data_IF_199015161585
#
_entry.id   IF_199015161585
#
_cell.length_a   1.000
_cell.length_b   1.000
_cell.length_c   1.000
_cell.angle_alpha   90.00
_cell.angle_beta   90.00
_cell.angle_gamma   90.00
#
_symmetry.space_group_name_H-M   'P 1'
#
loop_
_entity.id
_entity.type
_entity.pdbx_description
1 polymer ?
#
# COMPACT_ATOMS: atom_id res chain seq x y z
N UNK A 1 42.80 -35.82 -20.77
CA UNK A 1 43.40 -34.08 -21.60
C UNK A 1 43.28 -33.38 -21.05
N UNK A 2 43.99 -32.38 -19.87
CA UNK A 2 43.86 -31.38 -18.99
C UNK A 2 43.96 -30.25 -20.01
N UNK A 3 43.34 -29.42 -19.77
CA UNK A 3 43.37 -28.29 -20.61
C UNK A 3 43.52 -27.57 -18.96
N UNK A 4 44.74 -26.63 -19.35
CA UNK A 4 45.32 -25.37 -18.75
C UNK A 4 44.30 -24.33 -18.76
N UNK A 5 43.64 -23.57 -17.84
CA UNK A 5 43.34 -22.42 -18.40
C UNK A 5 43.97 -21.40 -18.41
N UNK A 6 43.82 -20.14 -19.30
CA UNK A 6 44.66 -19.27 -20.10
C UNK A 6 44.04 -18.18 -18.85
N UNK A 7 45.19 -17.01 -19.00
CA UNK A 7 45.40 -15.54 -17.94
C UNK A 7 44.60 -14.61 -18.48
N UNK A 8 43.45 -14.17 -18.02
CA UNK A 8 42.75 -13.17 -18.38
C UNK A 8 43.01 -11.88 -18.06
N UNK A 9 42.94 -11.22 -19.35
CA UNK A 9 44.12 -9.44 -18.82
C UNK A 9 43.16 -8.52 -17.51
N UNK A 10 43.82 -7.46 -17.03
CA UNK A 10 43.80 -6.91 -15.97
C UNK A 10 42.99 -5.49 -16.83
N UNK A 11 41.81 -5.04 -16.13
CA UNK A 11 41.12 -3.62 -16.61
C UNK A 11 41.87 -2.63 -16.52
N UNK A 12 41.80 -1.76 -17.25
CA UNK A 12 42.72 -0.53 -17.45
C UNK A 12 41.87 0.32 -16.12
N UNK A 13 43.43 1.00 -15.54
CA UNK A 13 43.32 1.84 -14.43
C UNK A 13 41.92 3.34 -14.52
N UNK A 14 41.41 3.76 -13.76
CA UNK A 14 40.70 4.86 -13.28
C UNK A 14 42.16 5.86 -13.39
N UNK A 15 40.87 7.33 -13.95
CA UNK A 15 42.12 8.35 -14.02
C UNK A 15 42.18 8.82 -12.51
N UNK A 16 43.04 9.45 -12.12
CA UNK A 16 43.35 10.16 -10.73
C UNK A 16 42.45 12.31 -11.24
N UNK A 17 41.61 12.29 -9.72
CA UNK A 17 40.93 13.76 -9.18
C UNK A 17 42.23 15.02 -9.45
N UNK A 18 41.74 15.55 -10.34
CA UNK A 18 42.51 17.00 -10.09
C UNK A 18 42.01 17.90 -9.23
N UNK A 19 43.50 18.65 -8.61
CA UNK A 19 43.00 19.02 -7.65
C UNK A 19 42.04 20.83 -7.48
N UNK A 20 41.37 21.16 -6.55
CA UNK A 20 40.86 22.34 -7.11
C UNK A 20 41.54 23.85 -6.79
N UNK A 21 40.99 25.18 -7.37
CA UNK A 21 41.87 25.85 -7.70
C UNK A 21 41.30 26.56 -6.49
N UNK A 22 42.33 27.47 -6.41
CA UNK A 22 42.86 28.78 -4.73
C UNK A 22 41.14 29.56 -5.06
N UNK A 23 40.42 29.54 -3.56
CA UNK A 23 39.61 30.38 -3.74
C UNK A 23 40.17 32.20 -3.53
N UNK A 24 40.60 32.83 -3.92
CA UNK A 24 40.90 34.38 -4.05
C UNK A 24 39.41 35.27 -3.19
N UNK A 25 39.79 35.90 -2.02
CA UNK A 25 38.83 36.71 -0.96
C UNK A 25 38.31 37.83 -1.70
N UNK A 26 36.87 37.54 -1.84
CA UNK A 26 35.59 38.91 -1.41
C UNK A 26 35.97 39.93 -0.53
N UNK A 27 36.32 41.17 -0.86
CA UNK A 27 35.91 42.41 -0.16
C UNK A 27 34.35 42.40 0.40
N UNK A 28 34.27 42.57 2.01
CA UNK A 28 33.13 42.89 3.04
C UNK A 28 32.25 44.23 2.07
N UNK A 29 31.09 44.09 2.02
CA UNK A 29 30.47 45.25 2.00
C UNK A 29 29.92 46.02 3.03
N UNK A 30 29.41 47.59 2.73
CA UNK A 30 29.38 48.23 3.80
C UNK A 30 28.30 48.35 4.41
N UNK A 31 28.27 48.29 6.06
CA UNK A 31 27.19 48.43 6.75
C UNK A 31 26.24 49.47 6.72
N UNK A 32 25.13 49.63 6.68
CA UNK A 32 24.08 50.68 6.60
C UNK A 32 23.60 51.06 7.77
N UNK A 33 23.56 52.18 8.62
CA UNK A 33 22.52 52.35 9.85
C UNK A 33 21.23 52.15 10.09
N UNK A 34 21.00 51.38 10.84
CA UNK A 34 18.89 50.95 10.58
C UNK A 34 18.83 52.76 11.34
N UNK A 35 17.15 52.91 11.13
CA UNK A 35 16.41 53.97 11.27
C UNK A 35 15.69 54.30 12.64
N UNK A 36 15.98 55.36 13.22
CA UNK A 36 16.07 56.09 14.45
C UNK A 36 14.15 56.32 14.52
N UNK A 37 14.01 55.81 15.87
CA UNK A 37 12.67 55.70 16.70
C UNK A 37 12.91 56.96 17.35
N UNK A 38 12.14 57.53 17.36
CA UNK A 38 11.43 58.82 17.68
C UNK A 38 10.50 58.16 18.61
N UNK A 39 11.40 59.05 20.20
CA UNK A 39 10.37 58.73 21.40
C UNK A 39 9.24 59.80 22.02
N UNK A 40 7.67 58.89 21.65
CA UNK A 40 6.97 60.00 22.02
C UNK A 40 6.98 59.85 23.56
N UNK A 41 6.68 61.36 23.58
CA UNK A 41 6.28 61.68 25.18
C UNK A 41 4.99 61.43 25.39
N UNK A 42 4.71 60.24 26.36
CA UNK A 42 3.51 60.20 26.75
C UNK A 42 2.96 61.32 27.62
N UNK A 43 2.01 62.09 27.30
CA UNK A 43 1.02 63.47 27.20
C UNK A 43 0.15 62.57 28.59
N UNK A 44 0.42 62.90 29.97
CA UNK A 44 -0.75 62.31 31.08
C UNK A 44 -2.29 62.80 30.85
N UNK A 45 -3.09 61.67 30.89
CA UNK A 45 -3.86 62.18 30.67
C UNK A 45 -4.71 62.55 31.88
N UNK A 46 -5.51 63.27 31.79
CA UNK A 46 -6.38 64.43 33.08
C UNK A 46 -7.71 63.04 33.37
N UNK A 47 -7.10 63.12 34.94
CA UNK A 47 -8.56 61.81 35.10
C UNK A 47 -9.98 62.32 36.14
N UNK A 48 -10.37 63.64 35.38
CA UNK A 48 -11.68 64.39 35.49
C UNK A 48 -12.87 63.65 34.08
N UNK A 49 -12.03 62.92 33.31
CA UNK A 49 -13.03 62.29 32.55
C UNK A 49 -13.61 60.78 32.81
N UNK A 50 -13.19 60.10 33.81
CA UNK A 50 -13.84 58.88 34.12
C UNK A 50 -14.81 58.55 35.14
N UNK A 51 -15.63 59.98 35.17
CA UNK A 51 -17.29 59.78 35.96
C UNK A 51 -18.49 60.44 35.21
N UNK A 52 -18.77 59.39 34.30
CA UNK A 52 -19.51 59.51 33.69
C UNK A 52 -20.90 58.59 33.58
N UNK A 53 -22.39 58.29 34.23
CA UNK A 53 -23.00 57.13 34.47
C UNK A 53 -23.33 56.24 33.31
N UNK A 54 -22.42 56.25 31.92
CA UNK A 54 -22.53 55.40 30.98
C UNK A 54 -20.54 54.06 31.27
N UNK A 55 -20.00 54.49 32.06
CA UNK A 55 -18.63 53.42 32.24
C UNK A 55 -19.09 52.28 32.98
N UNK A 56 -19.10 50.60 32.21
CA UNK A 56 -19.23 49.89 32.35
C UNK A 56 -17.51 49.26 33.12
N UNK A 57 -17.75 49.31 34.66
CA UNK A 57 -16.68 48.94 35.26
C UNK A 57 -16.44 47.45 35.01
N UNK A 58 -15.73 46.97 34.19
CA UNK A 58 -15.49 45.06 34.08
C UNK A 58 -14.46 44.97 34.80
N UNK A 59 -14.73 44.62 36.09
CA UNK A 59 -13.83 44.39 37.37
C UNK A 59 -12.70 43.06 36.68
N UNK A 60 -11.93 43.44 36.98
CA UNK A 60 -10.61 42.83 36.25
C UNK A 60 -11.07 40.98 36.21
N UNK A 61 -11.48 40.93 37.22
CA UNK A 61 -11.64 39.34 38.00
C UNK A 61 -12.86 38.73 36.68
N UNK A 62 -13.78 39.24 36.24
CA UNK A 62 -14.30 39.13 35.31
C UNK A 62 -13.94 38.67 33.90
N UNK A 63 -12.40 39.16 34.05
CA UNK A 63 -11.43 38.79 32.50
C UNK A 63 -10.70 38.00 32.43
N UNK A 64 -10.52 37.91 33.65
CA UNK A 64 -9.56 36.23 33.89
C UNK A 64 -10.49 34.81 33.98
N UNK A 65 -11.62 35.19 34.61
CA UNK A 65 -12.97 33.91 33.98
C UNK A 65 -13.02 33.97 32.91
N UNK A 66 -12.93 34.53 32.44
CA UNK A 66 -13.52 34.35 30.85
C UNK A 66 -12.19 34.01 30.17
N UNK A 67 -11.03 34.49 29.99
CA UNK A 67 -9.95 33.66 29.16
C UNK A 67 -9.71 32.38 29.90
N UNK A 68 -9.68 31.84 31.25
CA UNK A 68 -9.45 30.84 31.73
C UNK A 68 -10.40 29.70 31.00
N UNK A 69 -11.77 30.14 30.85
CA UNK A 69 -12.55 28.79 30.30
C UNK A 69 -12.54 28.63 29.24
N UNK A 70 -12.19 29.78 28.05
CA UNK A 70 -12.05 29.64 26.76
C UNK A 70 -10.50 28.37 26.49
N UNK A 71 -9.36 29.19 27.80
CA UNK A 71 -7.96 28.14 27.36
C UNK A 71 -8.95 26.76 27.94
N UNK A 72 -8.96 26.29 28.53
CA UNK A 72 -9.59 25.13 29.31
C UNK A 72 -10.43 24.68 28.21
N UNK A 73 -11.17 25.50 27.28
CA UNK A 73 -11.88 24.83 26.45
C UNK A 73 -11.19 24.94 25.62
N UNK A 74 -10.11 25.44 24.96
CA UNK A 74 -8.92 24.74 23.70
C UNK A 74 -8.04 23.87 23.84
N UNK A 75 -7.84 23.89 25.47
CA UNK A 75 -6.88 22.56 25.61
C UNK A 75 -7.72 20.85 25.72
N UNK A 76 -9.03 21.09 26.19
CA UNK A 76 -9.83 20.19 26.14
C UNK A 76 -10.36 19.99 24.79
N UNK A 77 -10.76 21.02 23.48
CA UNK A 77 -10.68 20.51 22.42
C UNK A 77 -9.54 19.64 21.60
N UNK A 78 -7.95 20.33 22.33
CA UNK A 78 -6.96 19.92 21.47
C UNK A 78 -6.47 18.66 21.81
N UNK A 79 -7.09 18.00 23.42
CA UNK A 79 -7.06 16.89 24.03
C UNK A 79 -7.93 16.09 22.99
N UNK A 80 -9.14 16.65 23.29
CA UNK A 80 -10.39 15.23 22.49
C UNK A 80 -9.73 15.48 21.25
N UNK A 81 -9.38 16.82 20.48
CA UNK A 81 -9.40 16.39 19.30
C UNK A 81 -8.26 15.13 18.41
N UNK A 82 -7.38 15.48 19.65
CA UNK A 82 -6.09 14.42 19.09
C UNK A 82 -6.78 12.87 19.27
N UNK A 83 -8.10 12.31 19.96
CA UNK A 83 -8.58 11.35 20.11
C UNK A 83 -9.84 10.92 19.12
N UNK A 84 -10.07 12.30 18.18
CA UNK A 84 -11.37 11.91 17.77
C UNK A 84 -10.69 12.16 16.20
N UNK A 85 -9.42 12.77 16.00
CA UNK A 85 -8.98 12.99 14.42
C UNK A 85 -8.41 11.75 14.20
N UNK A 86 -8.26 10.99 13.40
CA UNK A 86 -6.92 9.77 13.13
C UNK A 86 -6.22 10.55 12.26
N UNK A 87 -4.73 10.57 12.95
CA UNK A 87 -3.87 10.79 12.57
C UNK A 87 -3.27 9.58 11.37
N UNK A 88 -3.99 9.45 10.38
CA UNK A 88 -3.87 8.57 9.14
C UNK A 88 -3.91 9.30 7.73
N UNK A 89 -3.32 10.50 7.68
CA UNK A 89 -3.48 10.99 6.01
C UNK A 89 -2.44 10.52 5.30
N UNK A 90 -1.61 10.42 5.65
CA UNK A 90 0.10 9.57 4.85
C UNK A 90 -0.30 8.55 4.31
N UNK A 91 -0.01 7.24 5.39
CA UNK A 91 -0.10 6.23 4.88
C UNK A 91 -1.23 5.54 4.04
N UNK A 92 -2.49 6.18 3.97
CA UNK A 92 -3.65 5.65 2.95
C UNK A 92 -3.11 6.28 1.61
N UNK A 93 -2.81 7.03 1.96
CA UNK A 93 -2.68 8.44 0.53
C UNK A 93 -1.27 7.47 -0.25
N UNK A 94 -0.35 7.06 0.51
CA UNK A 94 0.74 6.52 -0.21
C UNK A 94 0.38 5.01 -0.74
N UNK A 95 -0.23 4.26 -0.22
CA UNK A 95 -1.16 2.67 -0.13
C UNK A 95 -2.50 3.44 -1.72
N UNK A 96 -2.75 3.86 -1.70
CA UNK A 96 -3.81 4.44 -2.85
C UNK A 96 -2.95 4.51 -3.86
N UNK A 97 -1.90 5.51 -4.22
CA UNK A 97 -0.62 5.55 -5.28
C UNK A 97 -0.10 4.47 -5.44
N UNK A 98 0.12 3.80 -4.50
CA UNK A 98 0.66 2.25 -4.79
C UNK A 98 0.15 1.68 -5.70
N UNK A 99 -1.16 1.35 -4.88
CA UNK A 99 -2.39 0.52 -5.91
C UNK A 99 -2.69 0.87 -7.36
N UNK A 100 -2.57 2.20 -7.27
CA UNK A 100 -2.67 2.64 -8.41
C UNK A 100 -1.61 2.63 -9.70
N UNK A 101 -0.51 3.04 -9.03
CA UNK A 101 0.75 2.40 -10.10
C UNK A 101 0.57 0.85 -10.12
N UNK A 102 0.56 0.13 -9.32
CA UNK A 102 0.36 -1.10 -9.64
C UNK A 102 -0.75 -1.90 -10.68
N UNK A 103 -1.73 -0.93 -10.88
CA UNK A 103 -2.78 -1.01 -11.66
C UNK A 103 -3.73 -1.79 -10.88
N UNK A 104 -4.00 -1.87 -9.54
CA UNK A 104 -4.81 -2.55 -9.00
C UNK A 104 -6.40 -2.01 -8.44
N UNK A 105 -7.06 -2.69 -8.71
CA UNK A 105 -8.73 -1.68 -8.64
C UNK A 105 -9.13 -2.54 -6.86
N UNK A 106 -10.09 -1.70 -6.29
CA UNK A 106 -11.10 -2.13 -5.20
C UNK A 106 -11.37 -3.21 -5.11
N UNK A 107 -11.60 -3.94 -6.37
CA UNK A 107 -12.90 -4.91 -6.25
C UNK A 107 -11.95 -6.50 -6.31
N UNK A 108 -10.32 -5.88 -6.84
CA UNK A 108 -9.83 -7.26 -6.68
C UNK A 108 -9.86 -8.33 -5.27
N UNK A 109 -9.72 -9.31 -5.71
CA UNK A 109 -10.01 -10.33 -4.77
C UNK A 109 -9.07 -9.97 -3.81
N UNK A 110 -9.28 -9.96 -2.46
CA UNK A 110 -7.72 -9.66 -1.40
C UNK A 110 -8.14 -9.64 0.30
N UNK A 111 -6.91 -9.96 0.80
CA UNK A 111 -7.34 -9.89 2.37
C UNK A 111 -6.61 -9.00 3.01
N UNK A 112 -6.53 -8.84 4.36
CA UNK A 112 -5.92 -7.69 4.98
C UNK A 112 -6.11 -6.10 4.98
N UNK A 113 -5.84 -5.15 5.24
CA UNK A 113 -5.65 -3.68 5.46
C UNK A 113 -5.99 -2.98 4.02
N UNK A 114 -7.10 -2.40 4.31
CA UNK A 114 -6.66 -1.78 2.31
C UNK A 114 -5.82 -0.47 2.20
N UNK A 115 -5.35 -0.41 3.43
CA UNK A 115 -4.34 0.75 4.12
C UNK A 115 -2.87 0.52 4.27
N UNK A 116 -2.76 -1.31 4.36
CA UNK A 116 -1.41 -1.78 4.36
C UNK A 116 -0.41 -1.22 3.73
N UNK A 117 0.83 -0.71 3.91
CA UNK A 117 1.81 -0.20 3.64
C UNK A 117 2.44 -1.00 2.70
N UNK A 118 2.47 -2.06 2.70
CA UNK A 118 3.01 -3.67 2.09
C UNK A 118 1.45 -3.88 1.18
N UNK A 119 1.66 -4.38 -0.15
CA UNK A 119 1.16 -4.74 -0.95
C UNK A 119 1.87 -5.89 -1.84
N UNK A 120 0.98 -7.07 -1.62
CA UNK A 120 1.46 -7.96 -1.66
C UNK A 120 0.64 -8.65 -3.17
N UNK A 121 1.15 -8.63 -4.32
CA UNK A 121 0.49 -9.22 -5.68
C UNK A 121 0.83 -10.37 -5.93
N UNK A 122 -0.45 -11.09 -6.44
CA UNK A 122 -0.09 -13.09 -6.81
C UNK A 122 -0.56 -13.14 -7.74
N UNK A 123 0.09 -13.26 -8.98
CA UNK A 123 -0.29 -13.73 -10.38
C UNK A 123 -0.48 -15.41 -10.34
N UNK A 124 -1.45 -15.95 -10.07
CA UNK A 124 -1.80 -17.62 -9.96
C UNK A 124 -2.63 -18.13 -10.88
N UNK A 125 -2.33 -19.56 -11.19
CA UNK A 125 -3.05 -20.25 -12.20
C UNK A 125 -3.63 -21.92 -11.21
N UNK A 126 -4.98 -21.78 -11.36
CA UNK A 126 -5.66 -22.96 -10.25
C UNK A 126 -5.36 -24.34 -10.69
N UNK A 127 -4.54 -24.47 -12.26
CA UNK A 127 -4.01 -25.68 -12.44
C UNK A 127 -2.62 -25.94 -12.31
N UNK A 128 -1.72 -24.97 -12.12
CA UNK A 128 -0.23 -24.58 -11.42
C UNK A 128 0.27 -25.68 -10.71
N UNK A 129 0.89 -26.40 -10.32
CA UNK A 129 1.63 -27.57 -9.63
C UNK A 129 2.18 -26.55 -8.35
N UNK A 130 3.08 -25.84 -8.75
CA UNK A 130 4.22 -24.69 -8.11
C UNK A 130 2.85 -23.58 -7.44
N UNK A 131 1.72 -22.95 -7.99
CA UNK A 131 0.47 -22.68 -7.08
C UNK A 131 0.11 -23.47 -6.02
N UNK A 132 -0.09 -24.79 -6.08
CA UNK A 132 -0.15 -25.31 -5.03
C UNK A 132 0.46 -25.90 -4.22
N UNK A 133 1.82 -25.89 -4.50
CA UNK A 133 2.95 -25.92 -3.57
C UNK A 133 3.29 -24.94 -2.84
N UNK A 134 2.88 -23.51 -3.28
CA UNK A 134 3.16 -22.26 -2.83
C UNK A 134 1.53 -22.01 -1.66
N UNK A 135 0.53 -22.73 -2.14
CA UNK A 135 -0.83 -22.61 -1.24
C UNK A 135 -0.62 -23.44 0.28
N UNK A 136 0.12 -24.88 -0.10
CA UNK A 136 0.71 -26.02 0.71
C UNK A 136 1.37 -25.42 1.77
N UNK A 137 2.75 -25.16 1.33
CA UNK A 137 3.69 -24.78 2.12
C UNK A 137 4.12 -23.01 3.03
N UNK A 138 3.59 -22.34 2.03
CA UNK A 138 3.58 -20.87 2.17
C UNK A 138 2.84 -20.08 2.65
N UNK A 139 1.55 -20.26 1.95
CA UNK A 139 0.15 -18.65 1.81
C UNK A 139 -0.38 -18.98 3.12
N UNK A 140 -0.37 -20.00 3.88
CA UNK A 140 -1.23 -19.90 5.34
C UNK A 140 -0.58 -19.52 6.27
N UNK A 141 0.90 -19.64 6.24
CA UNK A 141 1.82 -19.10 7.37
C UNK A 141 2.06 -18.02 6.92
N UNK A 142 2.01 -17.06 6.06
CA UNK A 142 2.19 -15.89 5.60
C UNK A 142 1.23 -14.79 6.08
N UNK A 143 -0.39 -15.63 5.88
CA UNK A 143 -1.65 -15.01 6.14
C UNK A 143 -1.48 -14.71 7.73
N UNK A 144 -0.81 -15.91 8.02
CA UNK A 144 -1.02 -16.39 10.15
C UNK A 144 0.09 -15.03 10.78
N UNK A 145 1.14 -14.96 9.82
CA UNK A 145 1.93 -14.00 10.67
C UNK A 145 1.84 -12.31 9.97
N UNK A 146 1.33 -12.09 8.82
CA UNK A 146 1.26 -10.48 8.33
C UNK A 146 -0.08 -9.87 7.72
N UNK A 147 -0.96 -11.14 8.33
CA UNK A 147 -2.42 -10.16 7.99
C UNK A 147 -2.82 -9.20 8.14
N UNK A 148 -2.16 -8.72 9.39
CA UNK A 148 -2.31 -7.06 9.76
C UNK A 148 -1.51 -5.75 8.88
N UNK A 149 -0.45 -6.34 8.61
CA UNK A 149 0.54 -5.54 8.44
C UNK A 149 0.49 -5.33 6.11
N UNK A 150 0.25 -6.65 5.34
CA UNK A 150 0.20 -6.73 4.42
C UNK A 150 -0.99 -6.97 4.13
N UNK A 151 -1.93 -6.12 2.87
CA UNK A 151 -2.78 -6.58 1.87
C UNK A 151 -2.49 -7.48 0.35
N UNK A 152 -2.62 -8.56 0.65
CA UNK A 152 -2.68 -9.33 -0.12
C UNK A 152 -3.84 -9.65 -1.50
N UNK A 153 -3.15 -9.31 -2.83
CA UNK A 153 -4.20 -9.55 -3.78
C UNK A 153 -3.59 -10.73 -4.87
N UNK A 154 -4.66 -11.32 -4.73
CA UNK A 154 -4.82 -12.14 -5.77
C UNK A 154 -5.53 -11.92 -7.60
N UNK A 155 -4.46 -12.39 -8.66
CA UNK A 155 -4.67 -11.66 -10.31
C UNK A 155 -4.72 -13.18 -10.55
N UNK A 156 -5.27 -13.32 -11.56
CA UNK A 156 -5.90 -14.77 -12.87
C UNK A 156 -4.49 -14.38 -13.72
N UNK A 157 -4.05 -15.58 -14.08
CA UNK A 157 -2.52 -15.49 -14.84
C UNK A 157 -3.03 -17.49 -15.34
N UNK A 158 -3.91 -17.53 -15.75
CA UNK A 158 -4.49 -18.78 -16.61
C UNK A 158 -2.88 -19.06 -17.46
N UNK A 159 -2.35 -19.90 -17.82
CA UNK A 159 -1.71 -20.90 -18.48
C UNK A 159 -2.17 -21.31 -19.34
N UNK A 160 -2.62 -20.80 -20.37
CA UNK A 160 -3.89 -21.45 -21.06
C UNK A 160 -3.36 -21.96 -22.16
N UNK A 161 -1.86 -22.13 -22.72
CA UNK A 161 -1.18 -22.75 -23.48
C UNK A 161 -1.09 -24.58 -23.20
N UNK A 162 -1.25 -24.56 -21.59
CA UNK A 162 -0.64 -25.76 -20.83
C UNK A 162 -1.77 -26.30 -19.97
N UNK A 163 -2.57 -25.16 -19.28
CA UNK A 163 -3.32 -25.38 -18.11
C UNK A 163 -4.98 -25.25 -18.83
N UNK A 164 -5.21 -26.11 -19.97
CA UNK A 164 -6.86 -25.67 -20.69
C UNK A 164 -7.76 -25.53 -19.75
N UNK A 165 -7.73 -26.36 -18.51
CA UNK A 165 -8.70 -25.93 -17.19
C UNK A 165 -8.64 -24.80 -16.36
N UNK A 166 -7.36 -23.82 -16.61
CA UNK A 166 -7.38 -22.82 -15.67
C UNK A 166 -8.00 -21.90 -15.91
N UNK A 167 -8.39 -21.16 -16.60
CA UNK A 167 -9.61 -20.08 -17.41
C UNK A 167 -10.97 -20.23 -17.29
N UNK A 168 -10.79 -21.52 -17.36
CA UNK A 168 -12.80 -21.68 -16.60
C UNK A 168 -12.53 -21.80 -14.99
N UNK A 169 -11.73 -22.21 -14.17
CA UNK A 169 -11.64 -22.14 -13.24
C UNK A 169 -11.22 -20.85 -12.17
N UNK A 170 -10.18 -20.16 -13.18
CA UNK A 170 -10.38 -18.56 -12.86
C UNK A 170 -11.23 -17.50 -13.03
N UNK A 171 -12.45 -18.23 -14.50
CA UNK A 171 -13.55 -17.17 -14.28
C UNK A 171 -15.16 -17.57 -13.20
N UNK A 172 -14.81 -18.57 -12.71
CA UNK A 172 -15.60 -19.43 -11.63
C UNK A 172 -15.23 -18.57 -10.17
N UNK A 173 -14.05 -18.65 -10.18
CA UNK A 173 -13.45 -17.85 -8.80
C UNK A 173 -13.86 -16.77 -9.15
N UNK A 174 -13.99 -15.91 -9.63
CA UNK A 174 -14.47 -14.44 -9.91
C UNK A 174 -16.14 -14.34 -9.41
N UNK A 175 -16.48 -15.52 -10.19
CA UNK A 175 -18.07 -15.73 -10.01
C UNK A 175 -18.54 -15.89 -8.24
N UNK A 176 -17.23 -16.58 -7.58
CA UNK A 176 -17.71 -16.78 -6.64
C UNK A 176 -17.26 -15.74 -5.55
N UNK A 177 -16.24 -14.85 -6.37
CA UNK A 177 -16.28 -13.49 -5.81
C UNK A 177 -17.22 -12.64 -5.50
N UNK A 178 -17.79 -12.47 -6.55
CA UNK A 178 -19.65 -11.45 -6.78
C UNK A 178 -20.01 -11.78 -5.14
N UNK A 179 -20.36 -12.86 -4.94
CA UNK A 179 -21.13 -13.31 -3.75
C UNK A 179 -20.48 -13.55 -2.39
N UNK A 180 -19.16 -13.06 -2.54
CA UNK A 180 -18.28 -12.91 -1.53
C UNK A 180 -17.30 -14.02 -0.93
N UNK A 181 -17.36 -14.97 -1.63
CA UNK A 181 -16.70 -16.39 -1.61
C UNK A 181 -15.45 -16.84 -2.05
N UNK A 182 -14.74 -16.00 -2.53
CA UNK A 182 -13.90 -16.19 -3.12
C UNK A 182 -12.54 -16.88 -2.52
N UNK A 183 -12.08 -16.76 -1.22
CA UNK A 183 -10.84 -16.92 -0.60
C UNK A 183 -11.97 -18.67 -0.25
N UNK A 184 -12.88 -18.99 -0.05
CA UNK A 184 -13.65 -20.60 0.18
C UNK A 184 -13.49 -21.20 -1.22
N UNK A 185 -14.02 -20.43 -2.22
CA UNK A 185 -13.87 -21.26 -3.59
C UNK A 185 -12.29 -21.23 -3.86
N UNK A 186 -11.68 -20.51 -3.70
CA UNK A 186 -10.02 -20.26 -4.19
C UNK A 186 -9.29 -21.75 -3.31
N UNK A 187 -9.77 -21.78 -2.45
CA UNK A 187 -9.35 -23.26 -1.38
C UNK A 187 -9.61 -24.16 -1.86
N UNK A 188 -11.15 -24.53 -1.77
CA UNK A 188 -11.31 -25.82 -2.74
C UNK A 188 -10.69 -26.24 -4.54
N UNK A 189 -10.54 -24.70 -5.01
CA UNK A 189 -10.12 -24.96 -5.99
C UNK A 189 -8.37 -26.20 -5.90
N UNK A 190 -7.78 -25.10 -5.33
CA UNK A 190 -6.26 -25.46 -4.71
C UNK A 190 -6.10 -26.84 -4.29
N UNK A 191 -7.18 -27.43 -3.43
CA UNK A 191 -7.39 -28.60 -2.92
C UNK A 191 -7.80 -29.66 -4.17
N UNK A 192 -8.18 -28.95 -5.28
CA UNK A 192 -9.03 -30.33 -6.06
C UNK A 192 -8.32 -29.92 -7.34
N UNK A 193 -7.14 -29.52 -7.42
CA UNK A 193 -6.50 -29.00 -9.07
C UNK A 193 -6.72 -30.54 -10.50
N UNK A 194 -6.86 -31.32 -9.89
CA UNK A 194 -7.48 -32.77 -10.86
C UNK A 194 -8.53 -32.61 -11.36
N UNK A 195 -9.99 -32.13 -10.80
CA UNK A 195 -11.11 -31.77 -10.91
C UNK A 195 -11.72 -29.87 -11.01
N UNK A 196 -11.14 -29.97 -12.49
CA UNK A 196 -11.81 -28.71 -12.99
C UNK A 196 -12.43 -28.61 -13.80
N UNK A 197 -12.90 -29.34 -14.36
CA UNK A 197 -14.46 -29.58 -15.44
C UNK A 197 -15.65 -28.63 -15.04
N UNK A 198 -16.08 -28.28 -15.72
CA UNK A 198 -17.16 -26.90 -15.11
C UNK A 198 -18.47 -27.44 -14.57
N UNK A 199 -18.49 -29.26 -14.56
CA UNK A 199 -19.48 -29.85 -13.57
C UNK A 199 -18.91 -29.24 -12.21
N UNK A 200 -17.20 -30.15 -11.80
CA UNK A 200 -16.79 -29.57 -10.71
C UNK A 200 -17.08 -28.15 -10.07
N UNK A 201 -16.44 -27.62 -10.66
CA UNK A 201 -16.73 -25.94 -10.46
C UNK A 201 -17.90 -25.77 -10.10
N UNK A 202 -19.12 -25.97 -10.67
CA UNK A 202 -20.78 -25.85 -10.22
C UNK A 202 -20.99 -26.13 -8.52
N UNK A 203 -20.34 -27.74 -8.66
CA UNK A 203 -20.41 -28.53 -7.44
C UNK A 203 -19.45 -28.18 -6.27
N UNK A 204 -18.71 -27.34 -6.27
CA UNK A 204 -17.92 -26.52 -5.28
C UNK A 204 -18.62 -25.28 -5.21
N UNK A 205 -19.17 -24.45 -6.12
CA UNK A 205 -20.04 -23.55 -5.30
C UNK A 205 -21.40 -23.86 -5.14
N UNK A 206 -22.02 -25.45 -5.01
CA UNK A 206 -22.88 -25.90 -4.49
C UNK A 206 -22.73 -25.90 -2.93
N UNK A 207 -21.56 -26.64 -2.81
CA UNK A 207 -21.22 -26.81 -1.42
C UNK A 207 -20.64 -26.04 -0.70
N UNK A 208 -20.35 -24.39 -0.81
CA UNK A 208 -20.36 -23.52 -0.18
C UNK A 208 -21.07 -22.74 0.04
N UNK A 209 -22.67 -23.01 -0.75
CA UNK A 209 -23.72 -22.45 -0.44
C UNK A 209 -23.90 -21.01 -1.17
N UNK A 210 -22.93 -21.12 -2.73
CA UNK A 210 -23.61 -19.70 -3.41
C UNK A 210 -25.11 -20.13 -4.04
N UNK A 211 -25.59 -18.79 -4.18
CA UNK A 211 -26.67 -18.42 -4.74
C UNK A 211 -26.24 -19.00 -6.54
N UNK A 212 -27.03 -20.54 -6.45
CA UNK A 212 -26.78 -21.34 -7.57
C UNK A 212 -26.90 -20.72 -9.33
N UNK A 213 -28.31 -20.25 -9.26
CA UNK A 213 -28.97 -19.73 -10.31
C UNK A 213 -28.26 -18.63 -10.59
N UNK A 214 -27.46 -17.34 -9.88
CA UNK A 214 -26.42 -16.49 -10.35
C UNK A 214 -25.48 -17.02 -10.54
N UNK A 215 -25.06 -18.14 -9.74
CA UNK A 215 -23.38 -18.77 -10.01
C UNK A 215 -23.44 -19.23 -11.51
N UNK A 216 -24.16 -19.85 -11.87
CA UNK A 216 -24.31 -20.85 -13.15
C UNK A 216 -24.38 -19.65 -14.28
N UNK A 217 -25.37 -18.69 -13.86
CA UNK A 217 -25.33 -17.66 -15.08
C UNK A 217 -24.24 -17.12 -15.63
N UNK A 218 -23.02 -16.39 -14.03
CA UNK A 218 -22.02 -16.04 -14.38
C UNK A 218 -21.21 -16.72 -14.92
N UNK A 219 -21.00 -18.06 -14.96
CA UNK A 219 -20.01 -19.02 -15.51
C UNK A 219 -20.19 -19.48 -16.82
N UNK A 220 -21.88 -19.30 -17.39
CA UNK A 220 -22.10 -19.72 -18.81
C UNK A 220 -21.97 -18.99 -19.75
N UNK A 221 -22.33 -17.93 -18.93
CA UNK A 221 -22.66 -16.79 -20.21
C UNK A 221 -20.69 -15.64 -20.31
N UNK A 222 -19.73 -16.86 -19.35
CA UNK A 222 -18.48 -16.24 -19.09
C UNK A 222 -18.18 -14.94 -18.82
N UNK A 223 -19.08 -14.20 -18.14
CA UNK A 223 -19.32 -12.52 -17.01
C UNK A 223 -18.18 -12.04 -16.74
N UNK A 224 -17.13 -12.99 -16.33
CA UNK A 224 -15.43 -12.95 -16.20
C UNK A 224 -14.83 -13.08 -17.13
N UNK A 225 -14.92 -12.95 -18.16
CA UNK A 225 -14.02 -13.51 -19.20
C UNK A 225 -12.71 -12.22 -19.16
N UNK A 226 -13.39 -11.21 -19.67
CA UNK A 226 -12.90 -9.83 -20.09
C UNK A 226 -12.02 -9.44 -18.61
N UNK A 227 -12.49 -9.92 -17.34
CA UNK A 227 -11.83 -9.89 -16.35
C UNK A 227 -10.19 -10.12 -15.80
N UNK A 228 -10.56 -11.56 -16.31
CA UNK A 228 -9.65 -12.67 -15.97
C UNK A 228 -8.18 -12.47 -17.53
N UNK A 229 -9.29 -11.62 -18.34
CA UNK A 229 -8.12 -11.62 -20.07
C UNK A 229 -7.26 -10.08 -19.18
N UNK A 230 -7.83 -9.27 -18.49
CA UNK A 230 -7.32 -7.99 -18.48
C UNK A 230 -6.45 -8.31 -17.32
N UNK A 231 -6.18 -9.00 -16.15
CA UNK A 231 -5.42 -9.66 -15.35
C UNK A 231 -4.20 -10.10 -16.10
N UNK A 232 -4.87 -11.26 -17.20
CA UNK A 232 -3.05 -11.59 -17.69
C UNK A 232 -2.37 -10.72 -18.69
N UNK A 233 -3.27 -9.93 -19.15
CA UNK A 233 -2.45 -8.44 -19.95
C UNK A 233 -1.68 -7.59 -19.30
N UNK A 234 -2.19 -7.20 -17.74
CA UNK A 234 -1.79 -6.67 -16.49
C UNK A 234 -0.02 -7.25 -16.26
N UNK A 235 -0.01 -9.18 -15.96
CA UNK A 235 1.16 -9.24 -16.02
C UNK A 235 1.97 -9.45 -17.00
N UNK A 236 1.52 -9.72 -18.46
CA UNK A 236 2.40 -9.91 -19.28
C UNK A 236 2.93 -8.50 -19.48
N UNK A 237 2.68 -7.10 -19.24
CA UNK A 237 2.78 -5.67 -19.10
C UNK A 237 4.06 -6.20 -18.20
N UNK A 238 4.18 -6.74 -16.72
CA UNK A 238 4.76 -6.65 -16.23
C UNK A 238 5.94 -7.92 -16.00
N UNK A 239 5.82 -8.59 -17.13
CA UNK A 239 6.93 -9.50 -17.44
C UNK A 239 6.61 -10.79 -16.78
N UNK A 240 5.44 -11.09 -16.42
CA UNK A 240 5.28 -12.54 -15.94
C UNK A 240 5.07 -13.23 -16.41
N UNK A 241 5.94 -14.32 -16.34
CA UNK A 241 6.27 -15.77 -17.41
C UNK A 241 5.82 -16.93 -17.11
N UNK A 242 5.29 -16.97 -16.07
CA UNK A 242 5.12 -18.26 -15.28
C UNK A 242 4.34 -17.73 -13.88
N UNK A 243 3.77 -18.90 -13.45
CA UNK A 243 3.02 -18.80 -12.16
C UNK A 243 3.73 -20.09 -11.37
N UNK A 244 3.66 -19.79 -9.87
CA UNK A 244 3.33 -18.18 -9.15
C UNK A 244 4.26 -17.49 -9.36
N UNK A 245 3.50 -15.83 -9.54
CA UNK A 245 4.60 -14.64 -9.89
C UNK A 245 4.04 -13.41 -8.79
N UNK A 246 5.42 -13.21 -8.02
CA UNK A 246 4.75 -12.14 -6.79
C UNK A 246 5.17 -10.97 -6.96
N UNK A 247 4.50 -9.71 -6.26
CA UNK A 247 5.04 -8.44 -6.62
C UNK A 247 4.93 -8.33 -5.31
N UNK A 248 5.96 -7.78 -4.33
CA UNK A 248 5.72 -6.91 -2.85
C UNK A 248 6.03 -5.41 -3.15
N UNK A 249 5.99 -4.49 -3.10
CA UNK A 249 5.51 -3.30 -3.65
C UNK A 249 6.21 -3.16 -4.70
N UNK A 250 6.04 -3.95 -5.88
CA UNK A 250 6.75 -3.80 -7.32
C UNK A 250 8.21 -4.50 -7.41
N UNK A 251 8.34 -5.00 -6.06
CA UNK A 251 9.68 -6.09 -6.05
C UNK A 251 9.11 -7.50 -7.02
N UNK A 252 10.05 -8.19 -7.36
CA UNK A 252 9.08 -9.17 -8.23
C UNK A 252 9.86 -10.59 -7.03
N UNK A 253 9.10 -11.14 -6.85
CA UNK A 253 9.15 -12.74 -6.59
C UNK A 253 8.70 -13.91 -7.13
N UNK A 254 9.96 -14.29 -8.00
CA UNK A 254 8.98 -15.57 -8.90
C UNK A 254 9.01 -17.06 -8.45
N UNK A 255 8.34 -17.65 -8.61
CA UNK A 255 8.00 -19.13 -8.18
C UNK A 255 7.48 -19.31 -6.66
N UNK A 256 7.07 -20.10 -6.71
CA UNK A 256 6.81 -21.01 -4.83
C UNK A 256 7.91 -20.75 -4.40
N UNK A 257 8.17 -19.75 -3.24
CA UNK A 257 9.34 -19.38 -2.87
C UNK A 257 8.82 -19.51 -1.42
N UNK A 258 9.76 -19.90 -0.99
CA UNK A 258 9.74 -20.71 1.17
C UNK A 258 9.20 -18.84 1.48
N UNK A 259 8.78 -18.71 2.82
CA UNK A 259 8.33 -18.42 3.79
C UNK A 259 9.02 -17.14 3.77
N UNK A 260 10.46 -17.58 4.27
CA UNK A 260 12.14 -16.98 4.51
C UNK A 260 12.06 -15.72 3.62
N UNK A 261 11.97 -16.38 2.05
CA UNK A 261 11.63 -14.83 0.79
C UNK A 261 11.09 -14.33 1.31
N UNK A 262 9.81 -14.33 1.16
CA UNK A 262 8.79 -13.27 1.46
C UNK A 262 9.13 -12.38 2.70
N UNK A 263 9.81 -12.83 4.08
CA UNK A 263 9.79 -12.40 5.07
C UNK A 263 11.11 -11.30 5.00
N UNK A 264 11.96 -12.00 4.16
CA UNK A 264 13.22 -10.74 3.62
C UNK A 264 13.19 -9.59 2.78
N UNK A 265 12.37 -10.18 1.91
CA UNK A 265 11.63 -8.79 1.38
C UNK A 265 10.59 -7.64 2.10
N UNK A 266 9.77 -8.45 2.97
CA UNK A 266 8.88 -7.82 3.69
C UNK A 266 9.92 -7.04 4.79
N UNK A 267 10.99 -7.64 5.28
CA UNK A 267 11.64 -7.03 6.43
C UNK A 267 12.68 -5.77 5.67
N UNK A 268 13.44 -6.15 4.39
CA UNK A 268 13.85 -4.92 3.54
C UNK A 268 12.91 -3.66 3.59
N UNK A 269 11.72 -4.05 2.80
CA UNK A 269 10.49 -2.72 2.68
C UNK A 269 10.33 -1.84 4.10
N UNK A 270 9.76 -2.88 5.14
CA UNK A 270 9.51 -2.04 6.65
C UNK A 270 10.62 -1.18 6.24
N UNK A 271 11.90 -0.90 6.77
CA UNK A 271 12.89 -0.82 7.03
C UNK A 271 13.08 0.59 6.27
N UNK A 272 12.91 0.87 4.97
CA UNK A 272 13.08 1.53 3.95
C UNK A 272 12.09 2.67 4.17
N UNK A 273 10.76 2.31 4.51
CA UNK A 273 10.11 3.21 4.91
C UNK A 273 9.69 3.98 6.27
N UNK A 274 10.35 3.64 6.73
CA UNK A 274 10.77 4.34 8.87
C UNK A 274 12.09 5.47 8.77
#
# INVERSE_FOLDING_TARGET
MSASPQPVPAPPGEPTPSAPPDEAGTPAAPITPGPQVRRIQRRRLNPALLEGPDVIVIRRSTLYGGIFIAVVFFLLGLLVGRYVLPVGGSAGAETGSLMEALGVSADEPAWGPADARIVIIEYSDFQCPYCKMFMENTYARLRQMYSDQVRFIYRDFPLDSIHPRARPAAEAAQCAHEQGKFWEYHDLLFANQQALETDDLKRYAQQLGLDMEQFNTCVDTRKYQASVEADVQAGLRQNVTGTPTFFINGQALVGAQPLEAFQAVIAQLTRAGD
#
